data_IF_777328237526
#
_entry.id   IF_777328237526
#
_cell.length_a   1.000
_cell.length_b   1.000
_cell.length_c   1.000
_cell.angle_alpha   90.00
_cell.angle_beta   90.00
_cell.angle_gamma   90.00
#
_symmetry.space_group_name_H-M   'P 1'
#
loop_
_entity.id
_entity.type
_entity.pdbx_description
1 polymer ?
#
# COMPACT_ATOMS: atom_id res chain seq x y z
N UNK A 1 -15.71 -1.10 27.03
CA UNK A 1 -16.73 -1.80 25.67
C UNK A 1 -16.17 -3.09 26.16
N UNK A 2 -16.23 -4.62 25.26
CA UNK A 2 -16.14 -5.66 25.20
C UNK A 2 -14.52 -5.94 24.98
N UNK A 3 -13.64 -6.12 25.18
CA UNK A 3 -12.05 -6.11 24.43
C UNK A 3 -12.13 -6.75 23.02
N UNK A 4 -13.20 -7.57 22.84
CA UNK A 4 -13.33 -7.92 21.08
C UNK A 4 -13.49 -6.70 20.37
N UNK A 5 -14.67 -5.88 21.29
CA UNK A 5 -15.01 -4.69 20.49
C UNK A 5 -13.78 -3.52 20.30
N UNK A 6 -12.67 -3.40 21.35
CA UNK A 6 -11.72 -2.31 21.26
C UNK A 6 -10.91 -2.72 20.16
N UNK A 7 -10.85 -4.27 19.81
CA UNK A 7 -9.90 -4.96 19.07
C UNK A 7 -10.16 -4.62 17.59
N UNK A 8 -11.65 -4.75 17.37
CA UNK A 8 -12.10 -4.83 16.28
C UNK A 8 -12.02 -3.71 15.46
N UNK A 9 -12.22 -2.48 16.48
CA UNK A 9 -11.65 -0.90 16.23
C UNK A 9 -10.87 -0.34 16.02
N UNK A 10 -9.65 -1.04 16.41
CA UNK A 10 -8.67 -0.68 16.62
C UNK A 10 -8.12 -1.43 15.31
N UNK A 11 -8.20 -2.54 14.98
CA UNK A 11 -8.07 -3.74 13.56
C UNK A 11 -8.60 -2.38 12.44
N UNK A 12 -9.75 -2.21 12.44
CA UNK A 12 -10.20 -1.27 11.21
C UNK A 12 -9.87 -0.06 11.61
N UNK A 13 -9.04 0.47 12.27
CA UNK A 13 -8.08 1.71 12.00
C UNK A 13 -6.30 1.54 11.93
N UNK A 14 -6.19 0.63 12.35
CA UNK A 14 -4.78 -0.05 11.75
C UNK A 14 -4.27 0.20 10.17
N UNK A 15 -4.80 0.46 9.29
CA UNK A 15 -4.85 0.01 7.74
C UNK A 15 -5.02 2.07 7.29
N UNK A 16 -5.11 2.33 8.30
CA UNK A 16 -4.94 4.07 8.15
C UNK A 16 -3.89 4.66 8.06
N UNK A 17 -3.07 4.04 8.90
CA UNK A 17 -1.40 4.09 8.59
C UNK A 17 -0.97 4.17 7.38
N UNK A 18 -1.12 3.43 6.12
CA UNK A 18 -0.90 3.48 4.71
C UNK A 18 -0.99 4.75 4.16
N UNK A 19 -1.44 6.00 5.11
CA UNK A 19 -1.50 6.97 4.57
C UNK A 19 -0.62 8.07 4.82
N UNK A 20 0.54 7.38 6.16
CA UNK A 20 1.73 7.89 6.39
C UNK A 20 2.80 7.17 6.21
N UNK A 21 2.62 6.36 5.77
CA UNK A 21 3.66 5.22 6.23
C UNK A 21 3.73 4.44 4.20
N UNK A 22 4.97 4.56 4.08
CA UNK A 22 5.06 3.73 2.74
C UNK A 22 4.71 2.50 2.99
N UNK A 23 3.99 1.88 1.75
CA UNK A 23 3.75 0.66 1.64
C UNK A 23 4.52 -0.55 1.74
N UNK A 24 5.75 0.13 0.41
CA UNK A 24 6.94 -0.92 0.50
C UNK A 24 7.82 -0.10 -0.16
N UNK A 25 9.16 -0.52 -0.09
CA UNK A 25 10.14 0.01 -0.58
C UNK A 25 11.17 -0.56 -1.48
N UNK A 26 11.41 0.19 -2.74
CA UNK A 26 12.40 -0.83 -3.21
C UNK A 26 13.57 0.19 -3.39
N UNK A 27 15.47 -0.44 -2.87
CA UNK A 27 16.39 0.21 -3.05
C UNK A 27 17.23 -0.88 -4.48
N UNK A 28 18.07 -0.01 -4.91
CA UNK A 28 18.73 -0.46 -6.25
C UNK A 28 20.27 0.12 -5.72
N UNK A 29 21.00 -1.18 -5.72
CA UNK A 29 22.58 -0.56 -5.78
C UNK A 29 23.18 -1.06 -7.10
N UNK A 30 23.63 -0.31 -7.59
CA UNK A 30 24.64 -0.19 -8.88
C UNK A 30 25.89 0.78 -8.43
N UNK A 31 26.93 0.20 -9.11
CA UNK A 31 28.14 0.58 -9.01
C UNK A 31 28.27 1.91 -9.56
N UNK A 32 27.52 2.33 -10.12
CA UNK A 32 27.43 3.82 -10.42
C UNK A 32 27.43 4.87 -9.70
N UNK A 33 26.54 4.74 -8.64
CA UNK A 33 26.20 5.54 -7.76
C UNK A 33 26.76 4.91 -6.25
N UNK A 34 27.86 6.25 -5.76
CA UNK A 34 28.03 5.80 -4.07
C UNK A 34 27.29 6.05 -3.29
N UNK A 35 25.76 6.11 -3.27
CA UNK A 35 24.81 5.88 -2.56
C UNK A 35 23.58 5.11 -2.81
N UNK A 36 22.88 3.86 -2.45
CA UNK A 36 21.60 3.15 -3.17
C UNK A 36 20.84 4.23 -3.46
N UNK A 37 20.33 4.34 -4.75
CA UNK A 37 18.82 5.06 -5.14
C UNK A 37 17.60 3.87 -3.88
N UNK A 38 16.51 4.53 -3.95
CA UNK A 38 15.78 4.12 -3.58
C UNK A 38 14.35 4.96 -4.06
N UNK A 39 13.05 4.05 -3.93
CA UNK A 39 11.86 4.76 -4.19
C UNK A 39 10.80 3.99 -3.43
N UNK A 40 10.17 4.78 -2.53
CA UNK A 40 9.17 4.30 -1.75
C UNK A 40 7.61 4.53 -2.77
N UNK A 41 6.75 3.25 -1.98
CA UNK A 41 5.78 3.05 -2.73
C UNK A 41 4.61 3.33 -1.71
N UNK A 42 3.94 4.64 -1.71
CA UNK A 42 3.06 5.10 -0.58
C UNK A 42 1.55 4.62 -1.85
N UNK A 43 0.51 4.15 -0.87
CA UNK A 43 -0.59 3.97 -1.57
C UNK A 43 -1.54 4.64 -2.83
N UNK A 44 -0.88 5.46 -2.52
CA UNK A 44 -1.39 6.49 -3.49
C UNK A 44 -0.55 7.99 -4.44
N UNK A 45 0.76 7.32 -4.62
CA UNK A 45 1.95 7.67 -5.03
C UNK A 45 2.88 6.73 -4.84
N UNK A 46 4.52 7.64 -6.24
CA UNK A 46 5.38 7.29 -5.88
C UNK A 46 6.38 8.31 -5.34
N UNK A 47 7.10 8.31 -4.26
CA UNK A 47 8.13 8.91 -3.26
C UNK A 47 9.58 8.65 -3.24
N UNK A 48 10.51 9.61 -3.84
CA UNK A 48 12.06 9.35 -3.61
C UNK A 48 12.33 9.36 -2.34
N UNK A 49 13.23 7.87 -2.28
CA UNK A 49 13.58 7.96 -1.20
C UNK A 49 15.23 9.18 -0.74
N UNK A 50 16.13 9.32 -1.87
CA UNK A 50 16.70 10.64 -1.76
C UNK A 50 16.53 11.27 -2.82
N UNK A 51 16.49 12.67 -2.78
CA UNK A 51 16.36 13.39 -3.91
C UNK A 51 16.59 13.43 -4.94
N UNK A 52 15.87 13.09 -6.07
CA UNK A 52 15.96 12.75 -7.10
C UNK A 52 16.49 11.43 -8.23
N UNK A 53 15.85 10.28 -6.84
CA UNK A 53 16.47 8.89 -6.98
C UNK A 53 15.65 8.39 -7.83
N UNK A 54 14.02 8.71 -8.14
CA UNK A 54 13.57 8.08 -9.22
C UNK A 54 13.36 8.76 -11.08
N UNK A 55 14.27 9.78 -10.82
CA UNK A 55 14.73 10.66 -11.79
C UNK A 55 15.91 9.86 -12.30
N UNK A 56 16.91 9.49 -11.82
CA UNK A 56 17.85 8.77 -11.44
C UNK A 56 17.69 7.65 -11.98
N UNK A 57 17.00 6.55 -11.21
CA UNK A 57 16.30 4.97 -11.62
C UNK A 57 15.51 5.39 -13.27
N UNK A 58 15.36 6.48 -13.46
CA UNK A 58 14.45 6.54 -14.87
C UNK A 58 15.59 6.33 -15.98
N UNK A 59 16.68 7.47 -15.37
CA UNK A 59 17.96 7.50 -16.46
C UNK A 59 18.40 6.10 -16.83
N UNK A 60 18.92 5.80 -15.13
CA UNK A 60 18.90 4.28 -16.06
C UNK A 60 18.30 3.05 -16.18
N UNK A 61 17.24 3.01 -16.57
CA UNK A 61 16.12 2.45 -17.51
C UNK A 61 16.37 2.64 -18.63
N UNK A 62 16.48 3.84 -19.01
CA UNK A 62 16.82 4.72 -20.71
C UNK A 62 17.96 3.97 -21.00
N UNK A 63 19.08 3.89 -20.58
CA UNK A 63 20.14 3.58 -20.62
C UNK A 63 20.71 1.82 -21.01
N UNK A 64 19.34 0.83 -19.99
CA UNK A 64 19.51 -0.67 -19.98
C UNK A 64 18.22 -1.37 -20.61
N UNK A 65 17.67 -0.18 -21.24
CA UNK A 65 16.13 -0.54 -22.11
C UNK A 65 15.65 -0.55 -21.49
N UNK A 66 14.80 -0.44 -20.25
CA UNK A 66 13.57 -1.06 -19.18
C UNK A 66 13.29 0.31 -19.60
N UNK A 67 11.68 0.32 -19.31
CA UNK A 67 10.30 1.09 -18.76
C UNK A 67 10.40 2.29 -17.82
N UNK A 68 10.28 3.39 -18.29
CA UNK A 68 9.98 4.27 -17.10
C UNK A 68 9.28 4.27 -16.33
N UNK A 69 9.44 4.16 -14.63
CA UNK A 69 9.02 3.85 -13.65
C UNK A 69 7.08 5.34 -13.85
N UNK A 70 5.98 4.80 -14.24
CA UNK A 70 5.02 6.06 -14.81
C UNK A 70 4.83 6.75 -13.39
N UNK A 71 4.39 7.54 -13.80
CA UNK A 71 4.54 9.19 -12.90
C UNK A 71 2.89 8.50 -11.84
N UNK A 72 1.67 7.62 -12.12
CA UNK A 72 0.52 7.06 -11.76
C UNK A 72 0.26 6.05 -12.02
N UNK A 73 -0.65 5.17 -11.09
CA UNK A 73 -0.71 3.99 -11.64
C UNK A 73 -2.19 3.84 -11.16
N UNK A 74 -3.32 2.97 -12.13
CA UNK A 74 -4.67 2.85 -11.45
C UNK A 74 -4.97 2.81 -9.88
N UNK A 75 -4.32 1.90 -9.81
CA UNK A 75 -4.61 1.71 -7.75
C UNK A 75 -3.74 2.76 -7.01
N UNK A 76 -3.20 3.76 -7.39
CA UNK A 76 -3.29 5.23 -6.52
C UNK A 76 -4.48 5.73 -6.53
N UNK A 77 -5.49 5.46 -6.97
CA UNK A 77 -7.18 6.02 -6.91
C UNK A 77 -7.57 4.64 -6.17
N UNK A 78 -7.55 3.89 -6.54
CA UNK A 78 -8.23 2.40 -6.14
C UNK A 78 -8.04 2.23 -4.47
N UNK A 79 -6.47 1.91 -4.37
CA UNK A 79 -6.27 1.51 -3.12
C UNK A 79 -6.88 2.21 -1.57
N UNK A 80 -6.70 3.53 -2.10
CA UNK A 80 -6.80 5.04 -0.83
C UNK A 80 -8.48 4.75 -0.58
N UNK A 81 -9.37 4.44 -1.46
CA UNK A 81 -10.88 4.52 -1.51
C UNK A 81 -10.84 2.73 -0.84
N UNK A 82 -10.10 2.20 -1.71
CA UNK A 82 -10.33 0.66 -1.04
C UNK A 82 -10.32 0.58 1.17
N UNK A 83 -9.12 1.13 1.19
CA UNK A 83 -9.14 1.18 2.77
C UNK A 83 -10.21 2.14 3.29
N UNK A 84 -9.97 3.48 2.83
CA UNK A 84 -11.45 4.49 3.76
C UNK A 84 -12.67 3.75 3.43
N UNK A 85 -13.09 2.71 2.70
CA UNK A 85 -14.47 2.61 2.60
C UNK A 85 -14.46 1.27 3.43
N UNK A 86 -13.21 0.31 3.51
CA UNK A 86 -13.12 -1.37 4.38
C UNK A 86 -12.47 -0.43 6.13
N UNK A 87 -12.23 0.39 6.02
CA UNK A 87 -12.15 1.22 7.64
C UNK A 87 -13.66 1.76 7.97
N UNK A 88 -14.27 2.11 7.41
CA UNK A 88 -15.91 2.81 7.45
C UNK A 88 -16.63 1.90 7.78
N UNK A 89 -16.65 0.53 6.83
CA UNK A 89 -17.68 -0.62 6.90
C UNK A 89 -17.14 -1.22 8.57
N UNK A 90 -15.36 -1.62 8.76
CA UNK A 90 -14.89 -2.07 10.20
C UNK A 90 -15.49 -1.20 11.19
N UNK A 91 -15.84 -0.61 11.61
CA UNK A 91 -16.12 0.49 12.04
C UNK A 91 -17.77 0.56 12.92
N UNK A 92 -18.50 0.53 11.84
CA UNK A 92 -19.76 -0.03 11.59
C UNK A 92 -19.72 -0.78 12.22
N UNK A 93 -19.00 -2.43 11.91
CA UNK A 93 -19.31 -3.64 12.09
C UNK A 93 -18.57 -3.45 13.67
N UNK A 94 -17.69 -2.78 14.15
CA UNK A 94 -16.82 -2.91 15.40
C UNK A 94 -18.14 -2.26 16.69
N UNK A 95 -18.85 -1.21 16.20
CA UNK A 95 -19.69 -0.17 16.87
C UNK A 95 -21.18 -0.85 17.40
N UNK A 96 -21.61 -1.83 16.20
CA UNK A 96 -23.15 -2.38 15.80
C UNK A 96 -23.53 -3.46 15.96
N UNK A 97 -21.97 -4.76 15.38
CA UNK A 97 -22.28 -6.37 15.43
C UNK A 97 -22.06 -6.83 16.17
N UNK A 98 -21.89 -7.90 16.02
CA UNK A 98 -21.45 -9.15 17.29
C UNK A 98 -20.51 -9.73 16.37
N UNK A 99 -19.44 -10.43 17.33
CA UNK A 99 -17.91 -11.26 16.67
C UNK A 99 -18.18 -11.76 14.94
N UNK A 100 -19.11 -12.52 14.79
CA UNK A 100 -19.01 -13.30 13.21
C UNK A 100 -19.52 -12.39 11.93
N UNK A 101 -19.92 -11.02 12.55
CA UNK A 101 -19.05 -9.94 11.20
C UNK A 101 -17.95 -9.52 11.67
N UNK A 102 -17.04 -9.90 12.64
CA UNK A 102 -15.49 -9.30 12.69
C UNK A 102 -14.98 -10.46 11.79
N UNK A 103 -15.32 -11.85 11.66
CA UNK A 103 -14.61 -12.68 10.84
C UNK A 103 -14.92 -12.51 9.14
N UNK A 104 -16.26 -11.79 9.56
CA UNK A 104 -16.50 -11.56 7.72
C UNK A 104 -15.98 -10.29 7.41
N UNK A 105 -15.39 -9.61 8.13
CA UNK A 105 -14.56 -8.18 7.46
C UNK A 105 -13.37 -8.64 7.55
N UNK A 106 -12.65 -9.57 8.28
CA UNK A 106 -11.50 -10.26 8.06
C UNK A 106 -11.31 -10.95 6.93
N UNK A 107 -12.52 -11.98 6.74
CA UNK A 107 -12.15 -12.03 5.42
C UNK A 107 -12.16 -11.57 4.04
N UNK A 108 -12.97 -10.63 4.13
CA UNK A 108 -12.85 -9.06 3.04
C UNK A 108 -11.62 -8.57 2.73
N UNK A 109 -11.19 -8.97 4.33
CA UNK A 109 -9.61 -7.82 4.01
C UNK A 109 -8.73 -9.05 3.72
N UNK A 110 -8.57 -9.84 3.77
CA UNK A 110 -7.60 -11.29 3.45
C UNK A 110 -8.01 -10.94 1.96
N UNK A 111 -9.31 -11.29 1.69
CA UNK A 111 -9.38 -11.54 0.06
C UNK A 111 -8.92 -9.99 -0.68
N UNK A 112 -9.12 -9.01 -0.40
CA UNK A 112 -9.23 -7.62 -0.59
C UNK A 112 -7.14 -7.72 -0.71
N UNK A 113 -6.68 -7.76 0.43
CA UNK A 113 -4.90 -7.85 0.32
C UNK A 113 -4.61 -8.82 -0.72
N UNK A 114 -4.87 -9.98 -1.12
CA UNK A 114 -4.79 -11.07 -1.76
C UNK A 114 -4.84 -10.23 -3.45
N UNK A 115 -5.93 -10.05 -3.54
CA UNK A 115 -6.65 -9.79 -5.01
C UNK A 115 -5.09 -8.52 -5.14
N UNK A 116 -4.91 -7.48 -4.32
CA UNK A 116 -4.06 -6.79 -4.31
C UNK A 116 -2.34 -7.09 -4.64
N UNK A 117 -1.99 -8.18 -3.73
CA UNK A 117 -0.66 -8.99 -4.04
C UNK A 117 -0.82 -9.45 -5.32
N UNK A 118 -2.06 -10.17 -6.26
CA UNK A 118 -2.32 -10.86 -7.66
C UNK A 118 -1.65 -9.73 -8.67
N UNK A 119 -2.77 -8.93 -8.05
CA UNK A 119 -2.76 -7.55 -9.27
C UNK A 119 -0.88 -7.15 -9.13
N UNK A 120 -0.26 -7.06 -8.03
CA UNK A 120 1.29 -6.74 -8.41
C UNK A 120 2.17 -7.56 -8.92
N UNK A 121 1.64 -8.87 -8.63
CA UNK A 121 2.12 -10.22 -9.57
C UNK A 121 2.18 -10.00 -10.85
N UNK A 122 0.88 -9.14 -11.44
CA UNK A 122 0.78 -9.57 -12.70
C UNK A 122 1.46 -8.05 -13.71
N UNK A 123 2.02 -7.39 -12.42
CA UNK A 123 2.94 -5.97 -13.27
C UNK A 123 4.47 -6.70 -12.85
N UNK A 124 4.69 -8.44 -12.61
CA UNK A 124 6.04 -8.35 -13.26
C UNK A 124 6.20 -8.85 -15.11
#
# INVERSE_FOLDING_TARGET
MKPSKIIMILGALLPLLLFVFPLWNITLEAPQYPTPLGMNIHINDFSDMHPHDIKNINLLNHYIGMKYIPEAIPEFKIFPFGILITTIIGLIIGLKFNYKWYLVWFILMVALSAAGLYDFYLWE
#
